data_IF_904274964225
#
_entry.id   IF_904274964225
#
_cell.length_a   1.000
_cell.length_b   1.000
_cell.length_c   1.000
_cell.angle_alpha   90.00
_cell.angle_beta   90.00
_cell.angle_gamma   90.00
#
_symmetry.space_group_name_H-M   'P 1'
#
loop_
_entity.id
_entity.type
_entity.pdbx_description
1 polymer ?
#
# COMPACT_ATOMS: atom_id res chain seq x y z
N UNK A 1 -14.53 12.07 21.91
CA UNK A 1 -13.92 11.96 20.59
C UNK A 1 -12.17 12.29 20.36
N UNK A 2 -11.22 11.41 19.85
CA UNK A 2 -10.28 11.98 19.78
C UNK A 2 -9.58 12.24 18.06
N UNK A 3 -9.00 13.30 17.87
CA UNK A 3 -8.63 14.02 16.38
C UNK A 3 -6.79 13.73 16.42
N UNK A 4 -6.32 13.46 15.14
CA UNK A 4 -5.03 13.30 14.69
C UNK A 4 -5.18 14.04 13.72
N UNK A 5 -4.19 14.65 13.84
CA UNK A 5 -3.59 15.58 12.19
C UNK A 5 -2.10 15.28 12.20
N UNK A 6 -1.95 15.26 10.73
CA UNK A 6 0.16 15.36 10.52
C UNK A 6 0.00 14.91 9.06
N UNK A 7 1.23 16.08 8.57
CA UNK A 7 1.94 16.10 7.37
C UNK A 7 2.78 15.41 7.03
N UNK A 8 3.43 14.62 5.71
CA UNK A 8 4.38 14.19 5.70
C UNK A 8 4.72 14.61 3.48
N UNK A 9 6.01 15.03 3.69
CA UNK A 9 6.54 15.46 2.63
C UNK A 9 7.61 14.24 1.98
N UNK A 10 6.56 13.78 0.80
CA UNK A 10 7.69 13.36 -0.05
C UNK A 10 8.71 13.72 -1.03
N UNK A 11 9.88 13.36 -0.15
CA UNK A 11 11.16 14.22 -0.55
C UNK A 11 12.58 13.31 -0.89
N UNK A 12 12.21 12.31 -1.05
CA UNK A 12 13.35 11.29 -0.70
C UNK A 12 14.16 11.09 -2.30
N UNK A 13 15.18 12.17 -2.29
CA UNK A 13 15.98 12.02 -3.29
C UNK A 13 16.85 10.96 -3.39
N UNK A 14 16.74 9.74 -3.36
CA UNK A 14 17.75 8.77 -3.00
C UNK A 14 18.43 8.61 -4.61
N UNK A 15 18.50 9.39 -5.78
CA UNK A 15 19.24 9.56 -7.16
C UNK A 15 18.98 10.90 -7.35
N UNK A 16 18.67 12.15 -6.64
CA UNK A 16 18.58 13.19 -7.25
C UNK A 16 17.45 13.16 -7.72
N UNK A 17 16.23 12.34 -7.60
CA UNK A 17 14.81 13.03 -8.57
C UNK A 17 13.67 13.42 -7.16
N UNK A 18 13.07 14.30 -7.77
CA UNK A 18 11.68 14.29 -6.81
C UNK A 18 10.48 13.28 -6.86
N UNK A 19 10.12 13.30 -5.99
CA UNK A 19 8.63 12.20 -5.92
C UNK A 19 7.72 13.17 -6.16
N UNK A 20 7.24 12.86 -7.75
CA UNK A 20 6.29 13.61 -8.40
C UNK A 20 4.62 13.50 -8.05
N UNK A 21 4.10 13.87 -7.59
CA UNK A 21 2.61 13.82 -7.44
C UNK A 21 1.73 12.74 -8.63
N UNK A 22 1.98 12.31 -9.55
CA UNK A 22 1.42 11.10 -10.48
C UNK A 22 1.78 9.85 -9.46
N UNK A 23 3.24 10.00 -9.33
CA UNK A 23 3.71 8.26 -9.13
C UNK A 23 3.63 8.57 -7.50
N UNK A 24 3.51 9.15 -6.47
CA UNK A 24 2.69 8.90 -5.24
C UNK A 24 1.58 8.67 -5.17
N UNK A 25 0.90 9.28 -6.10
CA UNK A 25 -0.88 8.91 -5.99
C UNK A 25 -0.83 7.55 -6.88
N UNK A 26 -0.29 7.33 -7.98
CA UNK A 26 -0.11 5.85 -8.06
C UNK A 26 -0.15 4.44 -7.28
N UNK A 27 1.65 5.12 -6.58
CA UNK A 27 1.73 4.34 -5.26
C UNK A 27 1.26 4.38 -4.54
N UNK A 28 -0.14 4.71 -3.45
CA UNK A 28 -0.67 5.29 -2.75
C UNK A 28 -2.35 3.98 -2.72
N UNK A 29 -2.57 3.98 -4.43
CA UNK A 29 -3.79 3.53 -5.03
C UNK A 29 -3.20 1.76 -5.09
N UNK A 30 -1.78 1.52 -5.44
CA UNK A 30 -0.80 0.00 -5.63
C UNK A 30 -0.68 -0.04 -3.83
N UNK A 31 -0.84 0.40 -3.50
CA UNK A 31 -0.02 -0.12 -1.71
C UNK A 31 -0.51 -1.53 -1.12
N UNK A 32 -1.38 -2.06 -1.95
CA UNK A 32 -1.74 -3.59 -1.64
C UNK A 32 -1.30 -4.28 -2.27
N UNK A 33 -0.95 -5.59 -2.42
CA UNK A 33 -0.37 -6.03 -1.41
C UNK A 33 1.26 -5.81 -0.71
N UNK A 34 1.18 -5.53 0.55
CA UNK A 34 2.64 -5.06 1.12
C UNK A 34 2.76 -5.71 2.43
N UNK A 35 4.23 -5.79 2.75
CA UNK A 35 4.49 -6.43 4.02
C UNK A 35 4.34 -5.55 5.31
N UNK A 36 4.15 -4.49 4.91
CA UNK A 36 3.70 -3.69 6.49
C UNK A 36 2.45 -3.80 6.57
N UNK A 37 1.56 -3.55 5.41
CA UNK A 37 -0.32 -4.31 5.49
C UNK A 37 -0.48 -5.41 5.19
N UNK A 38 0.58 -6.59 5.98
CA UNK A 38 -0.21 -8.01 5.58
C UNK A 38 -1.84 -8.12 6.87
N UNK A 39 -2.11 -6.93 7.11
CA UNK A 39 -3.18 -7.79 7.66
C UNK A 39 -4.75 -7.12 6.55
N UNK A 40 -4.50 -6.60 5.64
CA UNK A 40 -5.55 -6.24 4.58
C UNK A 40 -5.43 -7.72 3.71
N UNK A 41 -6.75 -8.44 3.64
CA UNK A 41 -6.74 -10.10 2.79
C UNK A 41 -7.27 -9.32 1.48
N UNK A 42 -8.04 -8.16 1.44
CA UNK A 42 -8.63 -8.00 -0.02
C UNK A 42 -8.90 -6.51 0.01
N UNK A 43 -8.98 -5.91 -1.43
CA UNK A 43 -8.99 -4.49 -1.99
C UNK A 43 -10.15 -4.52 -3.38
N UNK A 44 -10.90 -4.33 -3.01
CA UNK A 44 -11.68 -4.61 -4.64
C UNK A 44 -12.33 -3.06 -4.92
N UNK A 45 -12.66 -2.55 -5.98
CA UNK A 45 -13.16 -1.89 -6.50
C UNK A 45 -14.65 -1.50 -6.77
N UNK A 46 -15.36 -0.65 -6.27
CA UNK A 46 -17.10 -1.46 -6.02
C UNK A 46 -17.37 0.01 -7.61
N UNK A 47 -16.75 0.89 -7.30
CA UNK A 47 -17.49 1.58 -8.55
C UNK A 47 -15.76 2.41 -8.73
N UNK A 48 -16.05 3.26 -10.18
CA UNK A 48 -15.40 4.14 -10.97
C UNK A 48 -15.82 4.55 -11.63
N UNK A 49 -15.75 6.11 -11.54
CA UNK A 49 -16.50 7.02 -12.83
C UNK A 49 -15.36 8.48 -12.86
N UNK A 50 -15.76 8.96 -14.08
CA UNK A 50 -14.95 10.07 -14.29
C UNK A 50 -16.45 11.37 -14.25
N UNK A 51 -16.10 12.11 -13.83
CA UNK A 51 -16.98 13.59 -13.65
C UNK A 51 -16.54 14.17 -14.70
N UNK A 52 -17.87 15.45 -15.21
CA UNK A 52 -17.66 16.25 -15.75
C UNK A 52 -16.29 17.05 -16.11
N UNK A 53 -15.67 17.17 -14.68
CA UNK A 53 -14.81 18.09 -14.40
C UNK A 53 -13.41 17.61 -14.90
N UNK A 54 -13.05 16.56 -15.05
CA UNK A 54 -12.19 15.38 -15.54
C UNK A 54 -12.37 14.27 -14.40
N UNK A 55 -12.35 14.76 -12.61
CA UNK A 55 -12.20 14.20 -11.72
C UNK A 55 -12.45 12.99 -11.52
N UNK A 56 -11.54 12.05 -11.07
CA UNK A 56 -12.28 10.35 -11.20
C UNK A 56 -12.55 9.78 -9.94
N UNK A 57 -13.65 9.50 -9.49
CA UNK A 57 -13.97 9.29 -8.63
C UNK A 57 -14.13 7.48 -7.99
N UNK A 58 -13.48 7.10 -7.13
CA UNK A 58 -13.82 5.28 -6.83
C UNK A 58 -14.19 4.96 -5.72
N UNK A 59 -14.87 4.35 -5.44
CA UNK A 59 -14.61 3.84 -4.21
C UNK A 59 -14.04 2.57 -4.07
N UNK A 60 -13.40 2.12 -3.09
CA UNK A 60 -13.09 0.67 -2.68
C UNK A 60 -14.02 -0.04 -1.87
N UNK A 61 -13.37 -1.29 -1.62
CA UNK A 61 -14.31 -2.28 -0.06
C UNK A 61 -12.59 -2.89 -0.06
N UNK A 62 -12.46 -2.80 1.03
CA UNK A 62 -10.97 -3.69 1.47
C UNK A 62 -11.50 -3.67 3.07
N UNK A 63 -11.24 -5.41 2.79
CA UNK A 63 -11.09 -6.55 3.85
C UNK A 63 -10.20 -6.45 4.85
N UNK A 64 -9.87 -6.38 6.29
CA UNK A 64 -8.88 -6.92 7.09
C UNK A 64 -9.14 -7.56 8.08
N UNK A 65 -8.29 -8.27 8.67
CA UNK A 65 -7.99 -9.05 9.93
C UNK A 65 -7.73 -8.09 11.19
N UNK A 66 -8.27 -7.95 12.40
CA UNK A 66 -7.89 -6.95 12.90
C UNK A 66 -8.10 -8.11 14.44
N UNK A 67 -7.37 -7.60 15.83
CA UNK A 67 -6.82 -8.30 16.92
C UNK A 67 -7.70 -7.63 17.95
N UNK A 68 -8.89 -8.19 18.74
CA UNK A 68 -9.38 -7.47 20.09
C UNK A 68 -8.08 -7.27 20.95
N UNK A 69 -7.98 -6.14 21.79
CA UNK A 69 -7.47 -5.50 22.62
C UNK A 69 -7.28 -6.77 23.65
N UNK A 70 -6.70 -7.13 24.61
CA UNK A 70 -6.48 -8.39 25.32
C UNK A 70 -7.59 -7.79 26.65
N UNK A 71 -7.86 -6.51 27.31
CA UNK A 71 -8.42 -5.44 28.42
C UNK A 71 -10.13 -5.45 27.97
N UNK A 72 -10.20 -5.68 26.02
CA UNK A 72 -11.95 -6.20 25.72
C UNK A 72 -12.68 -7.07 25.75
N UNK A 73 -14.02 -7.15 26.64
CA UNK A 73 -14.44 -8.13 26.44
C UNK A 73 -14.38 -9.08 25.16
N UNK A 74 -14.41 -10.26 25.39
CA UNK A 74 -14.13 -10.91 24.54
C UNK A 74 -15.72 -11.43 23.69
N UNK A 75 -16.55 -11.74 24.24
CA UNK A 75 -17.56 -12.22 24.10
C UNK A 75 -18.52 -11.14 22.99
N UNK A 76 -18.21 -10.04 23.16
CA UNK A 76 -18.60 -9.03 22.65
C UNK A 76 -18.51 -8.50 20.72
N UNK A 77 -18.03 -9.28 20.27
CA UNK A 77 -17.51 -9.51 19.02
C UNK A 77 -16.92 -10.34 18.43
N UNK A 78 -17.63 -11.69 17.60
CA UNK A 78 -17.76 -12.48 17.12
C UNK A 78 -16.58 -12.82 15.57
N UNK A 79 -16.34 -11.63 14.85
CA UNK A 79 -15.41 -11.78 13.51
C UNK A 79 -14.73 -10.68 14.17
N UNK A 80 -13.42 -10.93 14.11
CA UNK A 80 -11.65 -9.65 14.23
C UNK A 80 -11.76 -8.82 12.64
N UNK A 81 -12.45 -9.81 12.04
CA UNK A 81 -12.43 -8.87 10.43
C UNK A 81 -12.69 -8.05 10.27
N UNK A 82 -12.70 -6.80 9.93
CA UNK A 82 -13.64 -5.43 9.63
C UNK A 82 -13.40 -4.93 8.15
N UNK A 83 -14.69 -4.55 7.99
CA UNK A 83 -14.59 -3.99 6.45
C UNK A 83 -14.52 -2.50 6.38
N UNK A 84 -13.60 -2.16 5.78
CA UNK A 84 -13.24 0.02 5.59
C UNK A 84 -13.61 -0.21 3.60
N UNK A 85 -14.39 1.12 3.70
CA UNK A 85 -14.63 1.75 2.78
C UNK A 85 -13.83 2.62 2.43
N UNK A 86 -13.14 2.72 1.53
CA UNK A 86 -12.34 3.52 0.64
C UNK A 86 -13.15 4.92 -0.20
N UNK A 87 -13.26 6.13 -0.22
CA UNK A 87 -13.48 6.90 -1.30
C UNK A 87 -12.73 7.89 -1.65
N UNK A 88 -12.30 7.91 -2.67
CA UNK A 88 -11.02 8.60 -3.57
C UNK A 88 -11.34 9.52 -4.50
N UNK A 89 -11.39 10.75 -4.53
CA UNK A 89 -11.27 11.71 -5.67
C UNK A 89 -9.66 11.93 -6.04
N UNK A 90 -9.55 11.49 -7.50
CA UNK A 90 -8.79 12.18 -8.32
C UNK A 90 -8.64 13.54 -8.80
N UNK A 91 -7.81 14.64 -9.06
CA UNK A 91 -8.39 15.85 -9.92
C UNK A 91 -6.97 15.66 -10.68
N UNK A 92 -6.52 15.33 -11.74
CA UNK A 92 -5.02 15.32 -12.68
C UNK A 92 -5.07 17.09 -13.01
N UNK A 93 -6.11 17.91 -12.66
CA UNK A 93 -5.33 19.21 -13.17
C UNK A 93 -4.89 19.77 -11.98
N UNK A 94 -5.66 20.25 -10.81
CA UNK A 94 -5.47 20.33 -9.61
C UNK A 94 -4.32 19.59 -9.01
N UNK A 95 -3.88 18.44 -9.13
CA UNK A 95 -2.90 17.48 -9.33
C UNK A 95 -3.36 17.43 -7.27
N UNK A 96 -4.38 17.06 -7.06
CA UNK A 96 -4.38 16.61 -5.74
C UNK A 96 -5.42 15.32 -5.70
N UNK A 97 -5.36 14.67 -4.71
CA UNK A 97 -6.16 13.04 -4.56
C UNK A 97 -6.78 13.54 -2.73
N UNK A 98 -8.27 12.90 -3.27
CA UNK A 98 -8.75 13.32 -1.88
C UNK A 98 -8.80 11.96 -1.34
N UNK A 99 -8.92 11.66 -0.26
CA UNK A 99 -9.40 10.15 0.04
C UNK A 99 -9.68 9.70 1.20
N UNK A 100 -10.95 9.33 1.82
CA UNK A 100 -11.41 8.90 2.86
C UNK A 100 -11.34 7.24 3.34
N UNK A 101 -11.41 7.17 4.49
CA UNK A 101 -11.51 6.03 4.96
C UNK A 101 -12.87 5.72 6.21
N UNK A 102 -13.68 4.82 6.16
CA UNK A 102 -13.75 4.69 7.32
C UNK A 102 -14.40 2.94 7.65
N UNK A 103 -14.44 2.10 8.91
CA UNK A 103 -14.94 1.35 8.73
C UNK A 103 -17.05 1.14 8.69
N UNK A 104 -17.34 0.14 7.87
CA UNK A 104 -18.76 -0.54 8.28
C UNK A 104 -18.93 -0.74 9.57
N UNK A 105 -18.43 -1.88 9.73
CA UNK A 105 -18.57 -2.47 11.05
C UNK A 105 -18.01 -1.93 12.65
N UNK A 106 -19.00 -2.51 13.35
CA UNK A 106 -17.69 -2.82 14.56
C UNK A 106 -18.15 -1.01 15.01
N UNK A 107 -18.94 -0.21 14.52
CA UNK A 107 -18.95 1.09 14.47
C UNK A 107 -19.49 1.70 16.17
N UNK A 108 -20.11 1.12 16.37
CA UNK A 108 -21.24 1.25 17.79
C UNK A 108 -19.55 0.78 18.92
N UNK A 109 -18.84 0.17 18.50
CA UNK A 109 -17.57 -0.07 18.98
C UNK A 109 -16.58 1.09 19.10
N UNK A 110 -16.38 1.40 18.19
CA UNK A 110 -15.04 2.20 17.53
C UNK A 110 -15.78 2.58 15.97
N UNK A 111 -15.94 3.98 15.87
CA UNK A 111 -15.90 4.45 14.78
C UNK A 111 -14.28 5.31 14.43
N UNK A 112 -13.81 4.69 13.30
CA UNK A 112 -12.48 5.55 12.88
C UNK A 112 -13.03 6.34 11.46
N UNK A 113 -12.60 7.24 11.24
CA UNK A 113 -13.01 8.14 10.06
C UNK A 113 -11.34 8.75 9.74
N UNK A 114 -10.56 8.83 8.64
CA UNK A 114 -9.31 8.98 7.82
C UNK A 114 -9.93 9.43 6.72
N UNK A 115 -8.72 10.83 6.60
CA UNK A 115 -9.11 11.54 5.64
C UNK A 115 -7.44 12.00 5.45
N UNK A 116 -7.34 11.58 4.24
CA UNK A 116 -5.96 11.78 3.25
C UNK A 116 -6.08 12.62 2.19
N UNK A 117 -4.90 13.20 1.65
CA UNK A 117 -4.79 14.34 1.23
C UNK A 117 -3.39 14.24 0.26
N UNK A 118 -3.07 14.03 -0.66
CA UNK A 118 -2.17 13.97 -1.61
C UNK A 118 -2.13 15.33 -2.44
N UNK A 119 -1.34 16.60 -2.66
CA UNK A 119 -0.88 17.28 -3.70
C UNK A 119 0.05 17.99 -3.15
N UNK A 120 0.65 18.14 -5.24
CA UNK A 120 1.68 18.23 -5.47
C UNK A 120 1.94 20.04 -4.67
N UNK A 121 3.17 19.50 -4.15
CA UNK A 121 3.95 20.68 -3.50
C UNK A 121 5.38 21.15 -4.40
N UNK A 122 5.97 22.56 -4.19
CA UNK A 122 7.10 23.16 -4.62
C UNK A 122 8.23 22.02 -5.39
N UNK A 123 8.57 22.05 -6.45
CA UNK A 123 10.19 21.27 -6.75
C UNK A 123 9.93 20.04 -7.43
N UNK A 124 8.22 19.67 -7.63
CA UNK A 124 7.52 18.46 -7.98
C UNK A 124 7.57 17.64 -6.87
N UNK A 125 7.86 17.86 -5.70
CA UNK A 125 7.70 16.87 -4.34
C UNK A 125 5.71 17.01 -4.52
N UNK A 126 5.81 15.97 -3.51
CA UNK A 126 4.24 15.45 -2.73
C UNK A 126 4.07 15.76 -1.37
N UNK A 127 3.46 16.33 -0.96
CA UNK A 127 2.75 16.73 -0.07
C UNK A 127 1.62 16.08 0.69
N UNK A 128 1.71 15.00 1.19
CA UNK A 128 0.38 14.17 2.30
C UNK A 128 0.31 14.77 3.44
N UNK A 129 -1.25 15.04 3.56
CA UNK A 129 -1.65 15.76 4.80
C UNK A 129 -2.73 14.30 5.38
N UNK A 130 -3.06 14.09 6.67
CA UNK A 130 -3.42 13.14 7.15
C UNK A 130 -4.02 13.80 8.67
N UNK A 131 -5.34 13.20 8.49
CA UNK A 131 -6.61 13.84 9.35
C UNK A 131 -7.04 12.27 9.72
N UNK A 132 -7.40 11.99 11.41
CA UNK A 132 -8.29 11.14 11.63
C UNK A 132 -9.09 11.55 13.09
N UNK A 133 -10.39 10.99 13.31
CA UNK A 133 -11.34 11.46 14.25
C UNK A 133 -11.69 9.66 14.43
N UNK A 134 -11.33 9.82 15.78
CA UNK A 134 -12.15 8.25 16.12
C UNK A 134 -12.65 8.64 17.73
N UNK A 135 -14.10 7.68 17.48
CA UNK A 135 -15.19 8.04 18.54
C UNK A 135 -15.56 6.31 18.81
N UNK A 136 -16.14 6.62 20.09
CA UNK A 136 -16.68 5.17 20.86
C UNK A 136 -18.08 5.52 21.20
N UNK A 137 -18.98 5.01 21.16
CA UNK A 137 -20.19 4.64 21.35
C UNK A 137 -20.17 3.86 22.85
N UNK A 138 -19.76 3.41 23.19
CA UNK A 138 -19.28 1.81 23.72
C UNK A 138 -20.01 1.81 25.24
N UNK A 139 -20.05 3.17 25.52
CA UNK A 139 -21.01 3.12 26.76
C UNK A 139 -20.13 2.34 28.10
N UNK A 140 -20.50 2.27 29.30
CA UNK A 140 -20.02 1.32 30.47
C UNK A 140 -18.89 2.30 31.27
N UNK A 141 -18.11 3.31 30.67
CA UNK A 141 -17.04 4.33 30.97
C UNK A 141 -15.96 3.67 30.32
N UNK A 142 -15.97 2.83 29.58
CA UNK A 142 -14.69 2.72 28.69
C UNK A 142 -14.77 3.68 27.48
N UNK A 143 -15.36 4.42 27.17
CA UNK A 143 -15.15 5.36 25.74
C UNK A 143 -13.58 6.16 26.01
N UNK A 144 -13.10 6.67 27.00
CA UNK A 144 -11.88 7.16 26.82
C UNK A 144 -10.94 5.72 26.74
N UNK A 145 -10.65 4.67 26.55
CA UNK A 145 -9.90 3.73 27.08
C UNK A 145 -9.52 3.52 25.54
N UNK A 146 -10.99 3.21 24.67
CA UNK A 146 -11.35 2.79 23.57
C UNK A 146 -10.79 3.87 22.74
N UNK A 147 -11.03 4.88 22.95
CA UNK A 147 -10.57 6.31 22.08
C UNK A 147 -8.99 6.38 22.03
N UNK A 148 -8.48 6.02 23.13
CA UNK A 148 -7.32 6.18 23.12
C UNK A 148 -6.24 5.29 22.49
N UNK A 149 -7.01 3.76 22.85
CA UNK A 149 -6.54 2.69 21.81
C UNK A 149 -6.56 2.87 20.43
N UNK A 150 -7.53 3.96 19.88
CA UNK A 150 -8.10 3.34 18.80
C UNK A 150 -6.60 4.57 18.17
N UNK A 151 -6.51 5.29 18.99
CA UNK A 151 -5.67 6.84 18.54
C UNK A 151 -4.20 6.02 18.65
N UNK A 152 -4.17 5.24 19.56
CA UNK A 152 -2.33 4.88 19.56
C UNK A 152 -2.39 3.84 18.38
N UNK A 153 -3.31 2.79 17.92
CA UNK A 153 -2.83 2.20 16.99
C UNK A 153 -3.23 3.08 15.39
N UNK A 154 -3.75 4.26 15.41
CA UNK A 154 -3.88 4.66 14.29
C UNK A 154 -2.49 5.38 13.90
N UNK A 155 -1.73 5.87 14.98
CA UNK A 155 -0.36 6.47 14.87
C UNK A 155 0.76 5.20 14.36
N UNK A 156 0.75 4.02 14.50
CA UNK A 156 1.07 2.95 14.56
C UNK A 156 1.07 2.50 12.89
N UNK A 157 -0.17 2.20 12.40
CA UNK A 157 -0.90 2.35 11.19
C UNK A 157 -0.31 3.20 10.20
N UNK A 158 -0.31 4.83 11.05
CA UNK A 158 0.14 5.45 9.67
C UNK A 158 1.78 5.34 9.54
N UNK A 159 2.49 4.89 10.05
CA UNK A 159 3.98 4.97 10.04
C UNK A 159 4.15 3.85 8.89
N UNK A 160 3.13 2.47 8.93
CA UNK A 160 3.79 1.41 8.87
C UNK A 160 2.69 2.03 6.99
N UNK A 161 1.68 2.72 6.99
CA UNK A 161 1.43 3.09 5.31
C UNK A 161 1.91 3.91 4.77
N UNK A 162 2.90 4.52 5.12
CA UNK A 162 3.99 5.13 4.66
C UNK A 162 5.30 4.87 4.24
N UNK A 163 5.61 3.29 5.27
CA UNK A 163 6.73 2.72 4.54
C UNK A 163 6.47 1.48 3.17
N UNK A 164 4.71 1.48 3.55
CA UNK A 164 4.13 0.58 2.17
C UNK A 164 4.22 1.20 1.24
N UNK A 165 4.21 2.24 1.19
CA UNK A 165 3.70 3.80 0.23
C UNK A 165 5.27 3.91 -0.02
N UNK A 166 6.25 4.04 0.04
CA UNK A 166 8.07 3.96 -0.30
C UNK A 166 8.38 3.04 -0.77
N UNK A 167 8.03 1.66 -0.10
CA UNK A 167 8.22 0.26 -0.82
C UNK A 167 7.47 0.67 -2.24
N UNK A 168 6.72 0.72 -2.25
CA UNK A 168 5.85 0.62 -3.78
C UNK A 168 6.60 1.64 -4.44
N UNK A 169 6.82 3.04 -4.39
CA UNK A 169 7.13 3.62 -5.00
C UNK A 169 8.84 3.62 -5.27
N UNK A 170 9.73 2.90 -4.54
CA UNK A 170 10.94 2.29 -5.08
C UNK A 170 10.48 1.13 -6.12
N UNK A 171 9.56 0.30 -5.98
CA UNK A 171 9.63 -0.83 -6.98
C UNK A 171 8.75 -0.50 -8.47
N UNK A 172 8.18 0.91 -8.41
CA UNK A 172 7.81 1.44 -9.44
C UNK A 172 8.94 2.30 -10.38
N UNK A 173 10.02 2.91 -9.02
CA UNK A 173 11.23 3.67 -10.22
C UNK A 173 11.92 2.57 -10.56
N UNK A 174 12.49 1.72 -9.72
CA UNK A 174 12.85 0.46 -10.93
C UNK A 174 12.29 -0.22 -11.65
N UNK A 175 11.26 -0.41 -11.81
CA UNK A 175 10.51 -0.98 -12.94
C UNK A 175 10.95 0.20 -14.07
N UNK A 176 10.45 1.09 -14.10
CA UNK A 176 10.86 2.53 -14.91
C UNK A 176 12.32 2.58 -15.69
N UNK A 177 13.55 2.07 -14.65
CA UNK A 177 14.98 2.05 -14.97
C UNK A 177 15.22 0.53 -15.74
N UNK A 178 14.11 -0.47 -15.88
CA UNK A 178 14.85 -1.75 -16.72
C UNK A 178 14.17 -1.07 -17.81
N UNK A 179 14.51 -1.37 -19.19
CA UNK A 179 14.21 -1.45 -20.38
C UNK A 179 13.24 -2.64 -20.76
N UNK A 180 11.96 -1.81 -20.95
CA UNK A 180 10.76 -2.66 -21.28
C UNK A 180 10.78 -3.98 -22.04
N UNK A 181 11.34 -5.54 -21.53
CA UNK A 181 12.10 -6.18 -22.92
C UNK A 181 10.36 -6.76 -23.17
N UNK A 182 9.45 -5.86 -23.53
CA UNK A 182 8.50 -6.24 -24.81
C UNK A 182 8.65 -5.64 -26.16
N UNK A 183 9.55 -6.87 -27.01
CA UNK A 183 9.61 -6.38 -28.25
C UNK A 183 11.09 -6.43 -28.92
N UNK A 184 12.03 -7.26 -27.45
CA UNK A 184 13.38 -7.37 -28.06
C UNK A 184 13.49 -8.60 -28.81
N UNK A 185 14.03 -8.68 -30.13
CA UNK A 185 14.60 -10.22 -30.45
C UNK A 185 14.78 -11.20 -30.04
N UNK A 186 13.64 -12.72 -30.06
CA UNK A 186 14.02 -13.45 -29.66
C UNK A 186 15.45 -14.11 -30.55
N UNK A 187 16.54 -13.58 -29.57
CA UNK A 187 17.95 -14.66 -30.01
C UNK A 187 17.65 -15.68 -29.44
N UNK A 188 17.01 -16.70 -30.10
CA UNK A 188 17.48 -18.12 -29.97
C UNK A 188 18.44 -18.42 -30.02
N UNK A 189 19.22 -18.81 -29.10
CA UNK A 189 20.78 -19.18 -29.21
C UNK A 189 21.04 -20.29 -29.80
N UNK A 190 21.13 -20.00 -31.30
CA UNK A 190 21.25 -20.70 -32.15
C UNK A 190 22.95 -20.54 -32.22
N UNK A 191 24.00 -20.69 -31.10
CA UNK A 191 25.50 -20.78 -31.05
C UNK A 191 26.02 -21.83 -30.62
N UNK A 192 25.06 -23.05 -30.51
CA UNK A 192 25.88 -24.52 -29.82
C UNK A 192 25.91 -25.51 -30.82
N UNK A 193 26.01 -25.33 -32.00
CA UNK A 193 26.02 -26.18 -32.96
C UNK A 193 27.27 -26.58 -33.46
N UNK A 194 28.46 -25.19 -33.23
CA UNK A 194 29.85 -25.09 -33.93
C UNK A 194 30.80 -26.14 -32.79
N UNK A 195 30.20 -26.01 -31.37
CA UNK A 195 31.14 -26.75 -30.19
C UNK A 195 31.16 -27.93 -30.31
N UNK A 196 30.83 -28.50 -30.68
CA UNK A 196 30.58 -29.85 -30.38
C UNK A 196 31.62 -31.15 -31.01
N UNK A 197 32.55 -30.34 -31.37
CA UNK A 197 33.62 -31.31 -32.19
C UNK A 197 34.83 -30.75 -31.21
N UNK A 198 35.13 -30.64 -30.20
CA UNK A 198 36.16 -30.17 -29.34
C UNK A 198 35.90 -30.57 -27.98
N UNK A 199 36.22 -31.64 -27.85
CA UNK A 199 36.19 -32.17 -26.07
C UNK A 199 37.69 -31.94 -25.38
N UNK A 200 37.49 -30.90 -24.51
CA UNK A 200 37.98 -31.20 -23.08
C UNK A 200 37.39 -30.64 -22.02
N UNK A 201 37.57 -31.39 -21.11
CA UNK A 201 36.46 -31.52 -19.67
C UNK A 201 36.93 -30.67 -18.80
N UNK A 202 36.27 -29.46 -18.39
CA UNK A 202 36.56 -28.56 -17.12
C UNK A 202 35.31 -28.13 -16.64
N UNK A 203 34.73 -28.67 -15.92
CA UNK A 203 32.91 -28.39 -14.94
C UNK A 203 33.72 -27.35 -13.94
N UNK A 204 32.90 -26.12 -14.06
CA UNK A 204 32.92 -25.34 -13.11
C UNK A 204 31.72 -25.24 -12.92
N UNK A 205 31.22 -25.04 -11.59
CA UNK A 205 29.35 -25.22 -11.38
C UNK A 205 28.76 -23.97 -11.55
N UNK A 206 27.77 -24.01 -12.04
CA UNK A 206 26.68 -22.84 -12.41
C UNK A 206 26.47 -21.97 -11.21
N UNK A 207 26.83 -20.44 -11.22
CA UNK A 207 26.62 -19.36 -10.45
C UNK A 207 25.20 -19.10 -10.51
N UNK A 208 24.51 -19.66 -9.22
CA UNK A 208 23.30 -19.19 -8.95
C UNK A 208 22.90 -17.68 -9.25
N UNK A 209 21.81 -17.68 -9.97
CA UNK A 209 21.10 -16.58 -10.51
C UNK A 209 20.40 -15.43 -9.19
N UNK A 210 21.01 -14.37 -9.54
CA UNK A 210 20.47 -13.20 -8.13
C UNK A 210 18.84 -13.27 -8.49
N UNK A 211 18.07 -13.29 -7.18
CA UNK A 211 17.04 -13.28 -7.00
C UNK A 211 16.73 -11.84 -6.94
N UNK A 212 15.65 -11.64 -8.27
CA UNK A 212 15.16 -10.49 -8.24
C UNK A 212 14.21 -10.31 -7.62
N UNK A 213 14.22 -8.83 -7.53
CA UNK A 213 13.27 -7.81 -6.04
C UNK A 213 11.56 -8.72 -6.77
N UNK A 214 11.56 -9.13 -8.07
CA UNK A 214 10.56 -10.10 -7.92
C UNK A 214 10.25 -11.49 -7.67
N UNK A 215 11.18 -12.30 -7.48
CA UNK A 215 11.48 -13.25 -7.16
C UNK A 215 11.08 -13.22 -5.33
N UNK A 216 11.76 -12.22 -4.89
CA UNK A 216 11.67 -12.00 -3.08
C UNK A 216 9.84 -11.71 -2.86
N UNK A 217 9.24 -11.00 -3.95
CA UNK A 217 7.90 -10.66 -3.64
C UNK A 217 6.98 -12.14 -3.64
N UNK A 218 7.21 -13.26 -4.78
CA UNK A 218 6.74 -14.52 -4.77
C UNK A 218 6.69 -15.05 -3.66
N UNK A 219 7.73 -15.06 -2.55
CA UNK A 219 7.88 -16.31 -1.58
C UNK A 219 6.85 -15.30 -0.67
N UNK A 220 6.23 -14.40 -0.37
CA UNK A 220 5.11 -13.41 0.68
C UNK A 220 3.76 -14.31 0.10
N UNK A 221 3.53 -14.47 -0.87
CA UNK A 221 2.78 -15.19 -1.37
C UNK A 221 2.24 -16.27 -0.84
N UNK A 222 3.36 -17.41 -0.74
CA UNK A 222 3.45 -18.61 -0.29
C UNK A 222 3.40 -18.59 1.24
N UNK A 223 2.68 -18.95 1.96
CA UNK A 223 2.92 -19.35 3.30
C UNK A 223 3.79 -20.81 3.08
N UNK A 224 5.04 -21.11 4.15
CA UNK A 224 5.50 -22.43 4.21
C UNK A 224 4.50 -23.32 4.08
N UNK A 225 3.70 -24.60 3.57
CA UNK A 225 2.85 -25.59 4.28
C UNK A 225 3.99 -26.51 5.38
N UNK A 226 3.07 -26.30 6.45
CA UNK A 226 3.44 -27.38 7.31
C UNK A 226 2.54 -28.51 6.90
#
# INVERSE_FOLDING_TARGET
>A
MKFFSQSFLYDLAHAGHSDPWPIVSLAYFLRYPNPYAAHVISCDVISRHQMPSGTLVTTRLILKRGNLPRWFPQNMVSRAESWIIEESEVDPFGKVVHCRTRNLDHVKIMRVEESVEFRQAPEGKTLQHTEARIFSGFGWGLTKKIENHGLTRFKANLQRSREGVSLILSLIRQSRLQPMTLGGESEFPMRHLEDALDSDTKIHPPSQPSIGAWGRLKSWFYSPRS
#
